data_IF_398962293754
#
_entry.id   IF_398962293754
#
_cell.length_a   1.000
_cell.length_b   1.000
_cell.length_c   1.000
_cell.angle_alpha   90.00
_cell.angle_beta   90.00
_cell.angle_gamma   90.00
#
_symmetry.space_group_name_H-M   'P 1'
#
loop_
_entity.id
_entity.type
_entity.pdbx_description
1 polymer ?
#
# COMPACT_ATOMS: atom_id res chain seq x y z
N UNK A 1 17.33 18.66 11.12
CA UNK A 1 17.25 16.74 10.97
C UNK A 1 16.23 16.46 9.53
N UNK A 2 17.29 15.72 8.74
CA UNK A 2 17.10 15.94 7.29
C UNK A 2 15.91 14.23 7.70
N UNK A 3 14.71 14.68 6.93
CA UNK A 3 13.89 13.61 7.12
C UNK A 3 14.32 12.71 6.09
N UNK A 4 14.42 11.27 6.54
CA UNK A 4 14.23 10.00 5.42
C UNK A 4 13.29 9.75 4.40
N UNK A 5 13.60 9.62 3.12
CA UNK A 5 13.04 9.48 2.14
C UNK A 5 12.48 8.02 2.35
N UNK A 6 11.01 7.37 1.93
CA UNK A 6 11.01 5.72 1.75
C UNK A 6 10.55 5.40 0.49
N UNK A 7 10.70 4.11 0.12
CA UNK A 7 10.22 3.80 -1.58
C UNK A 7 8.99 3.08 -0.99
N UNK A 8 7.54 3.44 -1.74
CA UNK A 8 6.04 3.50 -1.29
C UNK A 8 6.01 2.36 -2.86
N UNK A 9 5.19 1.16 -2.60
CA UNK A 9 4.55 0.86 -3.79
C UNK A 9 3.20 1.02 -4.22
N UNK A 10 2.78 1.10 -4.96
CA UNK A 10 0.99 1.66 -4.69
C UNK A 10 0.82 0.56 -6.22
N UNK A 11 -0.39 -0.28 -6.17
CA UNK A 11 -0.90 -1.20 -6.68
C UNK A 11 -2.16 -0.93 -6.66
N UNK A 12 -2.84 0.22 -8.32
CA UNK A 12 -4.10 0.25 -8.16
C UNK A 12 -4.40 0.30 -9.92
N UNK A 13 -5.65 -0.07 -10.21
CA UNK A 13 -5.38 -0.22 -11.82
C UNK A 13 -6.56 0.82 -12.42
N UNK A 14 -6.54 1.80 -12.00
CA UNK A 14 -7.38 2.96 -11.92
C UNK A 14 -6.04 4.00 -12.59
N UNK A 15 -6.15 5.11 -13.31
CA UNK A 15 -4.60 5.75 -13.54
C UNK A 15 -4.57 6.88 -13.21
N UNK A 16 -5.87 7.54 -13.08
CA UNK A 16 -6.10 8.87 -12.38
C UNK A 16 -5.43 8.38 -10.97
N UNK A 17 -6.00 7.32 -10.32
CA UNK A 17 -5.80 7.15 -9.00
C UNK A 17 -4.28 6.85 -8.62
N UNK A 18 -3.67 6.18 -9.28
CA UNK A 18 -1.89 6.06 -9.24
C UNK A 18 -1.50 7.55 -9.28
N UNK A 19 -1.66 8.18 -10.18
CA UNK A 19 -1.23 9.78 -10.13
C UNK A 19 -1.48 10.75 -9.02
N UNK A 20 -2.99 10.94 -8.67
CA UNK A 20 -3.26 10.93 -7.12
C UNK A 20 -2.43 10.81 -6.39
N UNK A 21 -2.01 9.40 -6.02
CA UNK A 21 -1.46 8.62 -5.10
C UNK A 21 0.52 9.39 -5.02
N UNK A 22 0.64 9.27 -6.12
CA UNK A 22 2.02 9.95 -6.82
C UNK A 22 2.23 11.47 -6.04
N UNK A 23 1.42 11.94 -6.47
CA UNK A 23 0.89 13.87 -5.73
C UNK A 23 1.39 13.73 -4.64
N UNK A 24 0.35 12.96 -3.63
CA UNK A 24 0.50 12.80 -2.50
C UNK A 24 1.32 12.67 -1.82
N UNK A 25 1.76 11.04 -2.40
CA UNK A 25 3.15 10.67 -1.67
C UNK A 25 4.16 11.54 -1.80
N UNK A 26 4.13 11.73 -2.59
CA UNK A 26 6.11 12.47 -3.33
C UNK A 26 6.07 14.09 -2.32
N UNK A 27 5.13 14.17 -2.17
CA UNK A 27 4.99 15.55 -1.39
C UNK A 27 5.76 15.81 -0.18
N UNK A 28 6.26 14.49 0.70
CA UNK A 28 6.99 13.97 1.75
C UNK A 28 8.41 14.06 1.41
N UNK A 29 8.62 14.11 -0.24
CA UNK A 29 10.13 13.21 -0.38
C UNK A 29 9.94 12.02 -1.02
N UNK A 30 8.80 10.99 -1.27
CA UNK A 30 9.12 9.98 -1.20
C UNK A 30 9.19 9.32 -2.61
N UNK A 31 9.88 8.39 -3.05
CA UNK A 31 10.20 7.62 -3.94
C UNK A 31 8.70 6.52 -4.34
N UNK A 32 8.12 6.87 -5.45
CA UNK A 32 6.59 5.88 -5.59
C UNK A 32 7.03 5.33 -6.49
N UNK A 33 6.73 3.96 -6.64
CA UNK A 33 6.29 2.71 -7.91
C UNK A 33 5.16 2.79 -7.71
N UNK A 34 4.37 3.28 -9.15
CA UNK A 34 3.33 2.92 -9.37
C UNK A 34 3.31 2.39 -10.30
N UNK A 35 2.23 0.61 -10.07
CA UNK A 35 2.27 -0.41 -10.42
C UNK A 35 0.85 -0.49 -10.98
N UNK A 36 0.13 -0.88 -12.15
CA UNK A 36 -1.16 -1.13 -12.89
C UNK A 36 -1.80 -2.34 -11.76
N UNK A 37 -1.79 -3.48 -11.64
CA UNK A 37 -1.77 -4.90 -11.31
C UNK A 37 -1.41 -5.40 -10.11
N UNK A 38 -1.98 -6.57 -9.83
CA UNK A 38 -1.06 -7.72 -8.98
C UNK A 38 0.57 -8.03 -9.50
N UNK A 39 0.19 -8.62 -10.75
CA UNK A 39 1.35 -9.10 -11.22
C UNK A 39 2.24 -8.34 -11.53
N UNK A 40 2.47 -7.12 -11.65
CA UNK A 40 3.30 -6.05 -11.78
C UNK A 40 3.75 -5.86 -10.39
N UNK A 41 2.85 -5.83 -9.45
CA UNK A 41 3.51 -5.57 -8.08
C UNK A 41 4.32 -6.52 -7.52
N UNK A 42 4.11 -8.08 -7.88
CA UNK A 42 4.68 -9.25 -7.10
C UNK A 42 6.36 -9.25 -8.02
N UNK A 43 6.08 -8.41 -9.24
CA UNK A 43 7.21 -8.88 -10.40
C UNK A 43 8.73 -7.39 -9.71
N UNK A 44 7.89 -6.55 -8.65
CA UNK A 44 8.67 -5.65 -8.19
C UNK A 44 9.06 -6.09 -7.24
N UNK A 45 8.57 -7.02 -6.32
CA UNK A 45 8.62 -7.72 -5.10
C UNK A 45 9.51 -8.48 -5.44
N UNK A 46 9.82 -8.95 -6.10
CA UNK A 46 11.13 -10.34 -6.32
C UNK A 46 12.42 -9.89 -5.96
N UNK A 47 12.74 -8.75 -6.93
CA UNK A 47 13.88 -7.74 -6.79
C UNK A 47 13.60 -6.69 -5.91
N UNK A 48 12.97 -6.06 -5.26
CA UNK A 48 12.92 -5.06 -4.20
C UNK A 48 12.06 -5.53 -3.15
N UNK A 49 12.52 -4.07 -2.29
CA UNK A 49 11.78 -4.88 -0.64
C UNK A 49 11.45 -2.64 -0.46
N UNK A 50 10.13 -2.38 -0.98
CA UNK A 50 9.69 -1.09 -0.58
C UNK A 50 9.41 -1.04 0.90
N UNK A 51 9.38 0.39 1.09
CA UNK A 51 9.21 0.70 2.94
C UNK A 51 7.59 0.67 3.26
N UNK A 52 6.73 1.06 2.02
CA UNK A 52 5.63 0.38 2.41
C UNK A 52 4.51 0.23 1.22
N UNK A 53 3.58 -0.33 1.30
CA UNK A 53 2.48 -0.65 0.01
C UNK A 53 1.41 -0.08 0.24
N UNK A 54 0.29 0.41 -0.96
CA UNK A 54 -0.74 0.84 -0.87
C UNK A 54 -1.08 0.01 -2.30
N UNK A 55 -2.43 -1.05 -1.62
CA UNK A 55 -2.75 -1.73 -2.56
C UNK A 55 -4.21 -1.83 -2.78
N UNK A 56 -4.60 -1.79 -4.22
CA UNK A 56 -6.56 -1.50 -4.28
C UNK A 56 -6.74 -2.51 -4.01
N UNK A 57 -7.94 -2.67 -3.36
CA UNK A 57 -8.76 -4.02 -2.92
C UNK A 57 -9.05 -4.70 -4.21
N UNK A 58 -10.00 -3.53 -5.18
CA UNK A 58 -10.89 -3.95 -6.59
C UNK A 58 -9.66 -3.72 -7.71
N UNK A 59 -8.77 -5.14 -7.86
CA UNK A 59 -8.41 -4.87 -9.22
C UNK A 59 -8.30 -6.65 -9.86
N UNK A 60 -8.30 -6.07 -11.19
CA UNK A 60 -8.50 -7.91 -11.91
C UNK A 60 -7.57 -8.31 -11.93
N UNK A 61 -7.80 -9.60 -12.15
CA UNK A 61 -7.59 -10.91 -11.88
C UNK A 61 -6.75 -11.58 -10.55
N UNK A 62 -6.04 -10.29 -9.58
CA UNK A 62 -5.53 -10.40 -8.24
C UNK A 62 -5.80 -8.93 -7.36
N UNK A 63 -6.72 -9.85 -6.62
CA UNK A 63 -7.18 -8.60 -5.92
C UNK A 63 -6.11 -8.18 -4.98
N UNK A 64 -6.37 -6.41 -3.87
CA UNK A 64 -5.27 -6.31 -3.17
C UNK A 64 -5.20 -7.14 -1.87
N UNK A 65 -6.03 -7.94 -1.68
CA UNK A 65 -6.33 -9.15 -0.15
C UNK A 65 -5.33 -10.05 -0.74
N UNK A 66 -5.40 -10.57 -1.83
CA UNK A 66 -4.54 -11.89 -2.09
C UNK A 66 -2.87 -11.11 -2.09
N UNK A 67 -2.47 -10.09 -2.84
CA UNK A 67 -1.25 -9.57 -2.94
C UNK A 67 -1.01 -9.68 -1.19
N UNK A 68 -1.69 -9.32 -0.42
CA UNK A 68 -1.66 -8.47 0.79
C UNK A 68 -1.35 -10.09 1.82
N UNK A 69 -2.15 -11.31 1.40
CA UNK A 69 -1.99 -12.59 1.70
C UNK A 69 -0.50 -13.28 1.68
N UNK A 70 -0.39 -12.76 0.20
CA UNK A 70 1.33 -13.64 -0.45
C UNK A 70 2.33 -12.61 0.44
N UNK A 71 2.30 -11.29 0.55
CA UNK A 71 3.02 -10.67 0.86
C UNK A 71 3.62 -10.86 2.50
N UNK A 72 2.60 -11.28 3.13
CA UNK A 72 2.75 -11.76 4.37
C UNK A 72 3.21 -13.24 4.81
N UNK A 73 3.22 -13.81 3.54
CA UNK A 73 3.74 -15.10 3.91
C UNK A 73 5.23 -15.55 3.48
N UNK A 74 6.14 -14.36 2.65
CA UNK A 74 7.20 -14.17 2.50
C UNK A 74 7.90 -13.31 3.93
N UNK A 75 9.18 -14.25 4.13
CA UNK A 75 9.71 -13.80 5.72
C UNK A 75 10.53 -12.41 4.92
N UNK A 76 10.70 -12.33 4.09
CA UNK A 76 11.68 -11.03 3.62
C UNK A 76 10.56 -10.02 3.55
N UNK A 77 9.52 -10.30 3.42
CA UNK A 77 8.15 -8.69 3.27
C UNK A 77 7.73 -8.64 4.32
N UNK A 78 6.99 -9.95 5.17
CA UNK A 78 5.76 -9.31 6.08
C UNK A 78 5.97 -8.22 6.99
N UNK A 79 7.46 -7.92 6.78
CA UNK A 79 6.95 -6.68 8.00
C UNK A 79 7.28 -5.51 7.29
N UNK A 80 6.74 -5.31 6.08
CA UNK A 80 6.83 -4.12 5.44
C UNK A 80 4.57 -4.10 5.48
N UNK A 81 4.54 -2.86 6.04
CA UNK A 81 3.66 -2.17 6.32
C UNK A 81 2.62 -2.09 5.01
N UNK A 82 1.53 -2.85 5.04
CA UNK A 82 0.59 -2.86 3.69
C UNK A 82 -0.87 -1.82 4.14
N UNK A 83 -1.32 -1.08 3.37
CA UNK A 83 -2.84 -0.50 3.72
C UNK A 83 -3.23 -0.73 2.06
N UNK A 84 -4.23 -1.01 2.61
CA UNK A 84 -5.61 -1.88 1.80
C UNK A 84 -6.41 -0.34 1.02
N UNK A 85 -6.62 -0.22 0.07
CA UNK A 85 -7.67 0.94 -0.39
C UNK A 85 -8.72 0.25 -0.98
N UNK A 86 -9.99 1.11 -0.59
CA UNK A 86 -11.05 0.29 -0.70
C UNK A 86 -12.34 1.66 -0.46
N UNK A 87 -13.22 1.48 -1.65
CA UNK A 87 -14.57 1.91 -1.39
C UNK A 87 -15.23 2.05 -0.51
N UNK A 88 -15.14 0.43 0.07
CA UNK A 88 -16.29 -0.64 1.02
C UNK A 88 -15.92 -0.33 1.90
N UNK A 89 -16.55 0.73 2.94
CA UNK A 89 -16.69 0.43 4.56
C UNK A 89 -17.72 -0.57 5.03
N UNK A 90 -17.19 -1.74 5.05
CA UNK A 90 -18.38 -2.58 5.71
C UNK A 90 -17.82 -4.18 6.60
N UNK A 91 -18.33 -4.78 7.27
CA UNK A 91 -17.57 -5.24 8.03
C UNK A 91 -16.68 -6.72 7.76
N UNK A 92 -17.37 -7.45 6.85
CA UNK A 92 -16.54 -8.38 5.36
C UNK A 92 -15.29 -7.96 5.15
N UNK A 93 -15.50 -6.37 4.64
CA UNK A 93 -14.28 -5.84 4.26
C UNK A 93 -13.29 -5.66 5.29
N UNK A 94 -13.55 -5.39 6.43
CA UNK A 94 -12.69 -4.96 7.71
C UNK A 94 -12.18 -6.47 8.38
N UNK A 95 -13.15 -7.94 8.28
CA UNK A 95 -12.64 -8.46 8.53
C UNK A 95 -11.70 -9.78 7.41
N UNK A 96 -11.99 -9.35 6.09
CA UNK A 96 -11.36 -9.88 5.26
C UNK A 96 -9.47 -8.98 5.56
N UNK A 97 -9.40 -7.87 5.85
CA UNK A 97 -8.53 -7.24 5.45
C UNK A 97 -7.54 -7.57 7.13
N UNK A 98 -8.21 -7.97 8.51
CA UNK A 98 -7.56 -8.96 9.36
C UNK A 98 -6.94 -9.97 9.19
N UNK A 99 -8.01 -11.07 8.41
CA UNK A 99 -7.61 -12.27 7.86
C UNK A 99 -6.42 -12.14 6.87
N UNK A 100 -6.05 -11.36 6.06
CA UNK A 100 -4.76 -11.68 5.52
C UNK A 100 -3.83 -10.46 5.91
N UNK A 101 -3.70 -10.08 6.83
CA UNK A 101 -2.48 -9.15 7.67
C UNK A 101 -2.60 -7.70 7.40
N UNK A 102 -3.49 -7.17 6.93
CA UNK A 102 -2.89 -6.03 6.38
C UNK A 102 -3.26 -5.09 7.66
N UNK A 103 -2.35 -3.70 7.37
CA UNK A 103 -1.76 -2.99 8.59
C UNK A 103 -2.77 -1.91 8.65
N UNK A 104 -3.36 -1.12 7.78
CA UNK A 104 -4.58 -0.40 7.65
C UNK A 104 -5.51 -0.81 6.74
N UNK A 105 -6.04 0.22 6.88
CA UNK A 105 -7.29 0.42 5.34
C UNK A 105 -7.79 1.54 5.19
N UNK A 106 -7.42 2.25 4.03
CA UNK A 106 -7.63 3.70 3.79
C UNK A 106 -8.88 3.54 2.83
N UNK A 107 -10.04 4.02 3.26
CA UNK A 107 -11.53 4.60 2.60
C UNK A 107 -11.38 5.83 1.12
N UNK A 108 -12.00 5.19 0.13
CA UNK A 108 -11.86 5.95 -1.20
C UNK A 108 -13.38 7.18 -0.78
N UNK A 109 -12.97 8.35 -0.96
CA UNK A 109 -12.52 9.37 -1.71
C UNK A 109 -11.14 9.34 -0.55
N UNK A 110 -10.22 9.75 -1.47
CA UNK A 110 -8.93 9.17 -0.67
C UNK A 110 -8.38 10.99 0.12
N UNK A 111 -8.14 11.00 1.26
CA UNK A 111 -7.31 12.52 1.79
C UNK A 111 -6.21 12.28 2.07
N UNK A 112 -5.29 13.44 1.21
CA UNK A 112 -4.27 13.52 1.37
C UNK A 112 -3.36 13.97 2.45
N UNK A 113 -3.59 14.41 3.19
CA UNK A 113 -3.60 14.78 4.62
C UNK A 113 -3.34 13.56 5.80
N UNK A 114 -4.34 12.59 5.52
CA UNK A 114 -4.98 11.70 6.02
C UNK A 114 -3.97 10.51 5.60
N UNK A 115 -3.37 10.09 4.27
CA UNK A 115 -3.30 9.15 4.04
C UNK A 115 -1.39 9.28 3.71
N UNK A 116 -0.69 10.39 4.23
CA UNK A 116 0.65 10.59 4.34
C UNK A 116 0.77 10.67 5.71
N UNK A 117 -0.17 11.11 6.61
CA UNK A 117 0.19 10.17 8.39
C UNK A 117 0.31 8.93 8.32
N UNK A 118 -0.88 8.65 7.77
CA UNK A 118 -0.85 6.66 7.79
C UNK A 118 0.51 6.23 7.89
N UNK A 119 0.70 6.85 6.64
CA UNK A 119 2.16 5.89 5.72
C UNK A 119 3.06 6.29 6.77
N UNK A 120 3.61 7.77 6.95
CA UNK A 120 4.39 7.50 7.56
C UNK A 120 4.37 7.18 9.19
N UNK A 121 2.99 7.01 9.96
CA UNK A 121 3.38 6.27 10.99
C UNK A 121 3.86 5.19 11.09
N UNK A 122 3.31 4.36 10.47
CA UNK A 122 3.42 2.99 10.19
C UNK A 122 4.78 2.82 9.60
N UNK A 123 5.71 3.11 8.77
CA UNK A 123 7.34 2.79 8.19
C UNK A 123 7.82 3.26 9.88
N UNK A 124 7.42 4.28 10.34
CA UNK A 124 8.33 5.04 11.23
C UNK A 124 7.67 3.73 12.88
N UNK A 125 7.08 3.15 12.85
CA UNK A 125 6.57 1.95 14.38
C UNK A 125 7.73 0.68 14.26
N UNK A 126 7.43 0.70 12.34
CA UNK A 126 8.25 -0.77 11.90
C UNK A 126 9.78 -0.20 12.08
N UNK A 127 10.39 1.02 12.20
CA UNK A 127 12.04 0.92 12.01
C UNK A 127 12.37 1.39 13.72
N UNK A 128 11.51 1.08 14.58
CA UNK A 128 11.44 1.49 15.57
C UNK A 128 12.15 -0.01 16.54
#
# INVERSE_FOLDING_TARGET
MRRMAYTILVADDEPAIRTMLEVILSADGHEIVAVSDGKAALDYLRDNTPDAMLLDVKMPHMDGFEICSRVKRIKRLRSIPVLLLTGFDDDQTRDHAKLVGADDIVYKPLSGKNLRGRVNQLVEARRR
#
